data_IF_974433954673
#
_entry.id   IF_974433954673
#
_cell.length_a   1.000
_cell.length_b   1.000
_cell.length_c   1.000
_cell.angle_alpha   90.00
_cell.angle_beta   90.00
_cell.angle_gamma   90.00
#
_symmetry.space_group_name_H-M   'P 1'
#
loop_
_entity.id
_entity.type
_entity.pdbx_description
1 polymer ?
#
# COMPACT_ATOMS: atom_id res chain seq x y z
N UNK A 1 -9.13 -7.98 6.59
CA UNK A 1 -7.96 -7.91 5.58
C UNK A 1 -7.05 -8.59 5.14
N UNK A 2 -6.95 -9.35 4.32
CA UNK A 2 -5.31 -10.00 3.74
C UNK A 2 -4.47 -9.43 4.39
N UNK A 3 -4.26 -7.72 3.82
CA UNK A 3 -3.19 -6.91 4.56
C UNK A 3 -3.29 -7.17 5.76
N UNK A 4 -4.13 -7.08 7.19
CA UNK A 4 -4.15 -7.39 8.23
C UNK A 4 -3.53 -8.65 8.93
N UNK A 5 -4.04 -10.05 7.86
CA UNK A 5 -3.58 -10.90 8.40
C UNK A 5 -1.88 -11.49 8.00
N UNK A 6 -1.52 -10.66 6.67
CA UNK A 6 -0.04 -10.70 6.14
C UNK A 6 0.54 -9.89 7.51
N UNK A 7 0.35 -9.00 7.80
CA UNK A 7 1.15 -8.07 8.78
C UNK A 7 1.41 -8.54 9.97
N UNK A 8 0.04 -9.48 10.43
CA UNK A 8 0.40 -10.31 11.89
C UNK A 8 0.89 -11.26 11.95
N UNK A 9 1.03 -11.94 10.20
CA UNK A 9 2.05 -13.08 10.24
C UNK A 9 2.87 -12.84 10.72
N UNK A 10 3.72 -11.78 9.36
CA UNK A 10 4.94 -11.67 9.82
C UNK A 10 5.50 -10.96 10.84
N UNK A 11 5.24 -10.32 11.61
CA UNK A 11 5.22 -10.13 12.94
C UNK A 11 5.44 -11.16 13.94
N UNK A 12 4.26 -11.88 13.79
CA UNK A 12 4.60 -13.32 14.40
C UNK A 12 5.42 -14.14 14.19
N UNK A 13 5.37 -14.40 12.87
CA UNK A 13 6.92 -15.05 12.40
C UNK A 13 8.25 -14.70 12.67
N UNK A 14 8.83 -13.28 12.87
CA UNK A 14 9.90 -12.76 13.58
C UNK A 14 9.83 -13.29 14.97
N UNK A 15 8.56 -12.74 16.23
CA UNK A 15 8.61 -13.31 17.22
C UNK A 15 8.75 -15.13 17.53
N UNK A 16 7.92 -15.72 17.11
CA UNK A 16 8.71 -17.01 17.46
C UNK A 16 9.79 -17.67 16.88
N UNK A 17 10.17 -17.13 15.39
CA UNK A 17 11.12 -17.34 15.23
C UNK A 17 12.50 -16.86 16.03
N UNK A 18 12.34 -15.55 16.79
CA UNK A 18 13.14 -15.03 17.92
C UNK A 18 13.12 -15.95 19.26
N UNK A 19 12.27 -16.05 19.62
CA UNK A 19 11.98 -16.52 20.74
C UNK A 19 12.21 -18.43 21.43
N UNK A 20 12.95 -19.35 19.90
CA UNK A 20 12.81 -20.33 20.07
C UNK A 20 14.37 -20.73 19.51
N UNK A 21 15.16 -21.18 20.45
CA UNK A 21 16.37 -21.32 20.34
C UNK A 21 17.13 -22.31 19.45
N UNK A 22 16.10 -23.34 19.08
CA UNK A 22 16.57 -24.20 17.92
C UNK A 22 16.71 -23.33 16.57
N UNK A 23 16.09 -22.58 16.41
CA UNK A 23 15.98 -21.22 15.16
C UNK A 23 17.07 -19.97 15.68
N UNK A 24 16.93 -19.63 16.81
CA UNK A 24 17.29 -18.35 17.08
C UNK A 24 18.84 -18.36 17.54
N UNK A 25 19.42 -19.16 17.72
CA UNK A 25 20.79 -19.79 17.75
C UNK A 25 21.45 -19.47 16.43
N UNK A 26 20.91 -20.49 15.30
CA UNK A 26 21.71 -20.80 14.37
C UNK A 26 21.41 -19.58 13.54
N UNK A 27 20.20 -18.49 13.41
CA UNK A 27 19.96 -17.09 13.20
C UNK A 27 21.10 -16.30 13.52
N UNK A 28 21.54 -16.50 14.55
CA UNK A 28 22.34 -15.14 15.22
C UNK A 28 23.76 -15.46 14.73
N UNK A 29 24.10 -16.83 14.68
CA UNK A 29 25.23 -17.36 13.51
C UNK A 29 25.81 -16.82 12.81
N UNK A 30 24.57 -16.71 11.55
CA UNK A 30 24.74 -16.90 10.14
C UNK A 30 24.34 -15.36 10.44
N UNK A 31 23.07 -15.37 10.61
CA UNK A 31 22.25 -13.86 10.37
C UNK A 31 22.90 -12.61 11.06
N UNK A 32 23.59 -12.61 12.03
CA UNK A 32 23.96 -11.36 13.07
C UNK A 32 22.51 -11.20 13.59
N UNK A 33 21.69 -12.30 13.66
CA UNK A 33 20.07 -11.56 14.61
C UNK A 33 19.35 -12.83 15.27
N UNK A 34 18.90 -13.05 16.09
CA UNK A 34 17.84 -13.86 16.70
C UNK A 34 16.96 -13.94 16.00
N UNK A 35 16.23 -13.55 15.03
CA UNK A 35 15.08 -14.35 14.35
C UNK A 35 15.19 -14.32 12.99
N UNK A 36 14.42 -14.66 12.24
CA UNK A 36 14.09 -15.02 10.45
C UNK A 36 13.04 -14.06 10.25
N UNK A 37 13.36 -12.99 9.21
CA UNK A 37 12.80 -12.29 8.28
C UNK A 37 11.59 -13.18 7.17
N UNK A 38 10.68 -12.66 6.91
CA UNK A 38 9.82 -13.36 5.75
C UNK A 38 9.36 -11.99 4.93
N UNK A 39 9.16 -12.41 3.39
CA UNK A 39 8.75 -11.41 2.54
C UNK A 39 7.15 -12.01 1.71
N UNK A 40 6.41 -10.88 1.52
CA UNK A 40 4.90 -11.97 1.23
C UNK A 40 4.28 -10.72 -0.28
N UNK A 41 3.90 -11.19 -1.02
CA UNK A 41 3.09 -10.79 -2.05
C UNK A 41 1.61 -10.81 -2.33
N UNK A 42 0.87 -10.02 -2.33
CA UNK A 42 -0.55 -9.81 -2.52
C UNK A 42 -1.17 -9.55 -3.52
N UNK A 43 -1.92 -10.48 -4.14
CA UNK A 43 -2.80 -9.82 -5.31
C UNK A 43 -3.96 -10.23 -5.32
N UNK A 44 -4.88 -8.85 -5.50
CA UNK A 44 -5.90 -8.66 -5.11
C UNK A 44 -7.10 -8.48 -6.58
N UNK A 45 -7.42 -9.84 -6.78
CA UNK A 45 -8.32 -10.16 -8.39
C UNK A 45 -9.55 -10.52 -8.14
N UNK A 46 -10.03 -10.28 -9.65
CA UNK A 46 -11.68 -10.43 -9.55
C UNK A 46 -11.34 -12.27 -9.79
N UNK A 47 -13.02 -12.13 -9.05
CA UNK A 47 -13.12 -14.05 -8.53
C UNK A 47 -12.60 -15.45 -9.88
N UNK A 48 -13.33 -14.57 -11.20
CA UNK A 48 -12.89 -15.14 -12.30
C UNK A 48 -11.53 -15.03 -13.57
N UNK A 49 -10.47 -14.26 -12.10
CA UNK A 49 -9.57 -14.26 -12.94
C UNK A 49 -8.63 -15.61 -12.95
N UNK A 50 -7.93 -15.83 -13.89
CA UNK A 50 -6.96 -16.67 -13.76
C UNK A 50 -5.91 -17.07 -13.08
N UNK A 51 -5.93 -18.07 -12.10
CA UNK A 51 -5.16 -18.56 -10.91
C UNK A 51 -3.84 -18.55 -11.10
N UNK A 52 -3.31 -19.47 -12.41
CA UNK A 52 -2.43 -19.30 -12.84
C UNK A 52 -1.32 -17.76 -13.01
N UNK A 53 -2.38 -17.20 -13.59
CA UNK A 53 -2.36 -15.54 -13.54
C UNK A 53 -1.98 -14.69 -12.16
N UNK A 54 -3.29 -15.20 -11.25
CA UNK A 54 -2.80 -14.35 -10.00
C UNK A 54 -1.62 -14.81 -9.33
N UNK A 55 -1.41 -16.28 -8.99
CA UNK A 55 0.22 -16.89 -8.63
C UNK A 55 1.16 -15.64 -9.29
N UNK A 56 1.53 -15.74 -10.64
CA UNK A 56 2.39 -15.29 -10.94
C UNK A 56 2.66 -13.67 -10.51
N UNK A 57 1.46 -12.82 -10.78
CA UNK A 57 1.53 -11.99 -10.09
C UNK A 57 1.76 -11.80 -8.49
N UNK A 58 1.39 -12.81 -7.81
CA UNK A 58 1.91 -12.57 -6.43
C UNK A 58 3.48 -13.33 -6.09
N UNK A 59 3.75 -14.19 -7.24
CA UNK A 59 5.18 -14.13 -7.14
C UNK A 59 5.96 -12.92 -7.68
N UNK A 60 5.60 -12.23 -8.20
CA UNK A 60 6.19 -10.65 -9.10
C UNK A 60 5.91 -10.04 -7.80
N UNK A 61 5.14 -9.72 -6.73
CA UNK A 61 5.48 -8.91 -6.06
C UNK A 61 6.19 -9.62 -4.60
N UNK A 62 6.22 -10.63 -3.97
CA UNK A 62 7.05 -11.19 -3.11
C UNK A 62 8.35 -10.82 -4.02
N UNK A 63 8.86 -10.92 -4.84
CA UNK A 63 10.39 -10.64 -5.61
C UNK A 63 10.55 -8.99 -5.31
N UNK A 64 9.37 -8.33 -5.19
CA UNK A 64 9.68 -6.94 -5.04
C UNK A 64 9.73 -6.73 -3.68
N UNK A 65 9.25 -7.32 -2.96
CA UNK A 65 8.93 -7.60 -1.10
C UNK A 65 10.69 -7.66 -1.01
N UNK A 66 11.01 -8.91 -1.61
CA UNK A 66 12.45 -9.27 -1.26
C UNK A 66 13.99 -8.26 -1.00
N UNK A 67 13.26 -7.29 -2.59
CA UNK A 67 14.21 -6.28 -2.06
C UNK A 67 14.37 -5.45 -1.56
N UNK A 68 13.67 -5.00 -0.41
CA UNK A 68 13.37 -4.66 0.79
C UNK A 68 14.91 -5.50 1.78
N UNK A 69 15.59 -6.62 1.62
CA UNK A 69 16.26 -6.87 2.32
C UNK A 69 18.03 -6.09 2.06
N UNK A 70 18.00 -5.49 1.41
CA UNK A 70 19.08 -5.02 0.80
C UNK A 70 19.12 -3.05 1.45
N UNK A 71 17.81 -2.96 1.81
CA UNK A 71 17.77 -0.99 1.84
C UNK A 71 17.31 -1.41 3.32
N UNK A 72 16.47 -2.67 4.03
CA UNK A 72 16.38 -2.72 5.49
C UNK A 72 16.29 -3.93 5.93
N UNK A 73 17.94 -4.20 6.16
CA UNK A 73 18.56 -5.91 6.13
C UNK A 73 17.48 -5.92 8.08
N UNK A 74 16.81 -7.30 7.88
CA UNK A 74 16.21 -7.21 9.34
C UNK A 74 14.82 -7.39 9.45
N UNK A 75 14.28 -6.48 8.58
CA UNK A 75 13.05 -6.37 8.40
C UNK A 75 12.10 -7.66 7.68
N UNK A 76 10.82 -7.82 8.00
CA UNK A 76 10.03 -8.75 7.43
C UNK A 76 9.37 -7.49 6.20
N UNK A 77 9.09 -7.84 4.80
CA UNK A 77 8.24 -6.92 4.15
C UNK A 77 6.91 -7.69 3.05
N UNK A 78 6.48 -6.58 2.78
CA UNK A 78 5.33 -7.18 1.57
C UNK A 78 5.00 -6.19 0.76
N UNK A 79 4.58 -6.33 -0.50
CA UNK A 79 4.12 -5.71 -1.22
C UNK A 79 2.75 -6.40 -1.96
N UNK A 80 1.83 -5.62 -2.32
CA UNK A 80 0.26 -5.55 -2.85
C UNK A 80 0.12 -4.92 -4.21
N UNK A 81 -0.62 -5.36 -4.84
CA UNK A 81 -1.54 -5.03 -5.82
C UNK A 81 -3.22 -4.67 -5.98
N UNK A 82 -3.79 -4.46 -6.40
CA UNK A 82 -5.60 -4.14 -6.98
C UNK A 82 -5.44 -4.21 -7.95
N UNK A 83 -5.91 -5.51 -8.56
CA UNK A 83 -5.94 -5.91 -10.08
C UNK A 83 -7.37 -5.47 -10.64
N UNK A 84 -7.41 -4.36 -11.29
CA UNK A 84 -9.07 -4.30 -11.79
C UNK A 84 -8.61 -4.66 -13.17
N UNK A 85 -8.09 -4.71 -13.98
CA UNK A 85 -7.90 -5.52 -15.26
C UNK A 85 -8.27 -6.95 -14.96
N UNK A 86 -9.26 -7.06 -16.13
CA UNK A 86 -9.53 -8.03 -17.07
C UNK A 86 -8.28 -9.32 -17.62
N UNK A 87 -7.32 -8.62 -17.93
CA UNK A 87 -6.25 -8.91 -18.96
C UNK A 87 -4.93 -9.41 -17.82
N UNK A 88 -4.62 -10.28 -17.71
CA UNK A 88 -3.45 -11.26 -17.57
C UNK A 88 -1.93 -10.79 -17.79
N UNK A 89 -1.63 -9.64 -17.16
CA UNK A 89 -0.03 -9.15 -17.32
C UNK A 89 1.42 -8.87 -15.84
N UNK A 90 2.44 -9.09 -16.51
CA UNK A 90 2.89 -9.36 -15.57
C UNK A 90 3.56 -7.74 -14.53
N UNK A 91 3.96 -7.60 -13.34
CA UNK A 91 3.69 -6.90 -12.72
C UNK A 91 4.45 -5.28 -13.07
N UNK A 92 5.35 -5.37 -14.16
CA UNK A 92 6.14 -4.54 -14.51
C UNK A 92 5.84 -4.10 -15.36
N UNK A 93 4.84 -4.57 -16.23
CA UNK A 93 3.90 -3.71 -17.00
C UNK A 93 2.64 -2.76 -16.62
N UNK A 94 2.13 -3.65 -15.78
CA UNK A 94 0.87 -2.94 -14.83
C UNK A 94 1.77 -1.80 -14.31
N UNK A 95 2.91 -1.74 -13.39
CA UNK A 95 3.31 -0.84 -12.91
C UNK A 95 4.00 0.72 -14.07
N UNK A 96 4.52 -0.18 -15.04
CA UNK A 96 5.31 1.36 -16.59
C UNK A 96 3.88 1.62 -16.61
N UNK A 97 2.52 1.66 -16.52
CA UNK A 97 1.50 2.56 -16.29
C UNK A 97 1.02 3.19 -15.24
N UNK A 98 1.37 2.87 -14.43
CA UNK A 98 1.35 3.75 -12.91
C UNK A 98 2.50 4.55 -12.75
N UNK A 99 3.47 4.98 -13.48
CA UNK A 99 4.65 5.93 -13.66
C UNK A 99 3.87 7.24 -14.73
N UNK A 100 3.55 8.22 -13.74
CA UNK A 100 2.66 9.47 -14.31
C UNK A 100 3.65 10.66 -14.28
N UNK A 101 3.61 11.99 -14.78
CA UNK A 101 3.84 13.03 -14.51
C UNK A 101 3.67 13.71 -13.12
N UNK A 102 5.07 14.43 -12.17
CA UNK A 102 5.61 14.66 -11.72
C UNK A 102 4.29 15.99 -11.04
N UNK A 103 3.75 16.16 -9.91
CA UNK A 103 2.80 17.72 -10.53
C UNK A 103 3.68 18.81 -10.24
N UNK A 104 4.75 19.29 -9.93
CA UNK A 104 5.04 19.82 -9.09
C UNK A 104 6.64 20.14 -10.13
N UNK A 105 7.22 19.43 -10.55
CA UNK A 105 8.21 20.12 -11.48
C UNK A 105 8.85 18.58 -12.56
N UNK A 106 9.04 18.53 -13.86
CA UNK A 106 9.50 18.18 -15.19
C UNK A 106 11.27 17.34 -14.25
N UNK A 107 11.66 17.87 -13.50
CA UNK A 107 13.34 17.27 -13.03
C UNK A 107 13.06 16.15 -11.70
N UNK A 108 12.26 15.95 -11.21
CA UNK A 108 12.02 15.30 -10.09
C UNK A 108 11.78 13.75 -10.88
N UNK A 109 11.41 13.85 -11.92
CA UNK A 109 11.32 12.51 -12.69
C UNK A 109 9.91 11.76 -12.39
N UNK A 110 9.44 10.43 -13.06
CA UNK A 110 7.98 10.32 -13.31
C UNK A 110 8.01 10.10 -11.85
N UNK A 111 6.84 10.14 -11.16
CA UNK A 111 5.91 9.62 -9.76
C UNK A 111 5.38 8.35 -10.13
N UNK A 112 5.70 7.61 -9.00
CA UNK A 112 4.94 6.37 -9.23
C UNK A 112 4.27 5.90 -8.65
N UNK A 113 2.92 5.92 -9.17
CA UNK A 113 1.25 5.32 -8.46
C UNK A 113 1.33 4.41 -7.10
N UNK A 114 2.52 3.73 -7.07
CA UNK A 114 2.42 2.52 -6.22
C UNK A 114 4.24 2.97 -4.90
N UNK A 115 3.63 2.64 -3.78
CA UNK A 115 4.51 2.68 -2.73
C UNK A 115 5.46 1.45 -2.25
N UNK A 116 5.03 0.44 -3.15
CA UNK A 116 5.70 -0.63 -2.56
C UNK A 116 6.62 -1.03 -2.81
N UNK A 117 7.68 -1.96 -2.43
CA UNK A 117 7.18 -2.74 -1.13
C UNK A 117 7.37 -1.93 0.48
N UNK A 118 6.44 -2.29 1.19
CA UNK A 118 6.01 -2.14 2.49
C UNK A 118 6.64 -2.49 3.57
N UNK A 119 7.34 -2.19 4.99
CA UNK A 119 8.23 -3.07 5.98
C UNK A 119 7.16 -3.33 7.26
N UNK A 120 6.96 -4.59 7.28
CA UNK A 120 6.15 -4.75 8.13
C UNK A 120 6.48 -4.62 9.37
N UNK A 121 5.30 -4.01 10.61
CA UNK A 121 5.44 -4.27 11.78
C UNK A 121 6.55 -4.54 12.76
N UNK A 122 7.76 -3.78 13.54
CA UNK A 122 8.39 -4.61 13.93
C UNK A 122 8.78 -4.49 14.91
N UNK A 123 8.78 -5.78 16.29
CA UNK A 123 9.35 -5.27 17.92
C UNK A 123 10.20 -4.74 18.10
N UNK A 124 11.32 -4.45 17.43
CA UNK A 124 12.54 -3.79 17.36
C UNK A 124 13.07 -3.21 16.37
N UNK A 125 12.12 -1.68 16.60
CA UNK A 125 12.70 -0.93 15.14
C UNK A 125 13.95 -0.35 14.98
N UNK A 126 14.62 -0.16 13.81
CA UNK A 126 15.87 0.57 14.25
C UNK A 126 15.68 2.15 15.19
N UNK A 127 16.79 2.39 15.58
CA UNK A 127 16.96 3.22 16.65
C UNK A 127 17.47 4.50 15.68
N UNK A 128 17.89 4.29 14.83
CA UNK A 128 17.93 5.40 13.66
C UNK A 128 17.46 4.95 12.05
N UNK A 129 16.26 5.38 12.11
CA UNK A 129 15.49 4.38 10.71
C UNK A 129 16.21 5.37 9.16
N UNK A 130 16.54 4.52 8.10
CA UNK A 130 16.60 5.35 6.94
C UNK A 130 15.47 6.05 6.58
N UNK A 131 16.00 7.19 5.22
CA UNK A 131 14.83 7.84 4.57
C UNK A 131 14.12 6.79 3.91
N UNK A 132 14.61 5.48 3.47
CA UNK A 132 13.75 4.86 2.60
C UNK A 132 13.08 3.96 3.70
N UNK A 133 14.10 3.10 4.73
CA UNK A 133 12.88 2.74 5.82
C UNK A 133 11.70 3.81 6.42
N UNK A 134 11.80 5.13 6.58
CA UNK A 134 10.39 6.14 7.41
C UNK A 134 9.80 5.80 6.16
N UNK A 135 10.20 6.20 4.66
CA UNK A 135 9.14 5.72 3.60
C UNK A 135 8.35 4.63 3.64
N UNK A 136 9.09 3.38 3.46
CA UNK A 136 8.38 2.56 3.30
C UNK A 136 7.89 1.74 4.77
N UNK A 137 7.71 2.30 5.80
CA UNK A 137 6.91 2.05 7.12
C UNK A 137 5.17 1.73 6.61
N UNK A 138 4.35 0.84 7.03
CA UNK A 138 2.95 0.56 6.01
C UNK A 138 1.61 1.70 7.26
N UNK A 139 2.66 1.95 8.43
CA UNK A 139 2.10 3.13 9.21
C UNK A 139 0.99 4.54 8.70
N UNK A 140 1.32 4.31 7.52
CA UNK A 140 1.12 6.05 6.92
C UNK A 140 -0.06 5.57 5.95
N UNK A 141 0.07 4.15 5.15
CA UNK A 141 -0.91 3.40 4.24
C UNK A 141 -2.18 3.45 5.44
N UNK A 142 -1.77 2.34 6.52
CA UNK A 142 -3.35 2.14 7.05
C UNK A 142 -3.68 3.47 8.18
N UNK A 143 -2.93 4.54 8.23
CA UNK A 143 -3.90 5.61 8.87
C UNK A 143 -4.63 6.07 7.86
N UNK A 144 -4.24 6.31 6.52
CA UNK A 144 -5.22 6.48 4.95
C UNK A 144 -6.35 5.87 5.33
N UNK A 145 -6.08 4.18 5.35
CA UNK A 145 -6.83 3.37 5.60
C UNK A 145 -8.24 3.34 6.40
N UNK A 146 -7.72 3.97 7.74
CA UNK A 146 -8.36 4.17 8.72
C UNK A 146 -9.83 5.05 7.97
N UNK A 147 -8.28 6.65 7.95
CA UNK A 147 -9.29 7.83 7.66
C UNK A 147 -10.44 7.44 6.45
N UNK A 148 -10.10 6.77 5.86
CA UNK A 148 -11.37 6.50 4.78
C UNK A 148 -12.54 5.23 5.35
N UNK A 149 -12.05 4.71 5.74
CA UNK A 149 -12.76 3.84 6.43
C UNK A 149 -14.01 4.32 7.40
N UNK A 150 -13.61 5.30 8.04
CA UNK A 150 -14.70 5.95 8.97
C UNK A 150 -16.60 5.89 8.51
N UNK A 151 -16.93 6.13 9.25
CA UNK A 151 -18.55 6.84 8.92
C UNK A 151 -18.86 7.76 8.05
N UNK A 152 -20.33 7.39 6.98
CA UNK A 152 -20.06 8.33 5.87
C UNK A 152 -19.89 10.11 6.53
N UNK A 153 -20.46 9.92 7.78
CA UNK A 153 -20.51 11.23 8.51
C UNK A 153 -19.29 11.87 8.81
N UNK A 154 -18.32 10.89 8.89
CA UNK A 154 -16.68 11.36 9.63
C UNK A 154 -15.81 11.10 8.24
N UNK A 155 -16.40 10.52 7.28
CA UNK A 155 -15.25 10.65 6.04
C UNK A 155 -15.07 12.34 5.26
N UNK A 156 -13.48 12.23 5.57
CA UNK A 156 -12.55 13.18 4.92
C UNK A 156 -13.26 13.62 3.38
N UNK A 157 -12.97 12.17 3.08
CA UNK A 157 -13.42 11.69 1.08
C UNK A 157 -14.49 11.08 0.62
N UNK A 158 -15.56 11.56 0.02
CA UNK A 158 -16.63 10.51 -0.59
C UNK A 158 -16.22 9.94 -1.51
N UNK A 159 -17.53 9.20 -1.90
CA UNK A 159 -16.90 8.36 -2.89
C UNK A 159 -16.63 8.72 -4.68
N UNK A 160 -17.39 9.94 -4.75
CA UNK A 160 -17.22 10.84 -5.93
C UNK A 160 -15.49 11.60 -5.69
N UNK A 161 -15.43 12.13 -4.61
CA UNK A 161 -14.32 12.98 -4.35
C UNK A 161 -13.04 11.42 -4.75
N UNK A 162 -13.29 10.11 -4.05
CA UNK A 162 -11.92 9.29 -4.19
C UNK A 162 -12.17 8.69 -5.62
N UNK A 163 -13.46 9.15 -6.35
CA UNK A 163 -13.20 8.79 -8.06
C UNK A 163 -12.62 10.01 -9.15
N UNK A 164 -12.59 11.08 -8.38
CA UNK A 164 -12.02 12.05 -9.14
C UNK A 164 -10.55 12.12 -9.10
N UNK A 165 -10.26 12.22 -7.56
CA UNK A 165 -9.19 11.98 -7.24
C UNK A 165 -8.33 10.61 -8.28
N UNK A 166 -8.53 9.22 -8.39
CA UNK A 166 -8.16 8.14 -8.72
C UNK A 166 -7.85 8.47 -10.47
N UNK A 167 -8.59 9.31 -11.58
CA UNK A 167 -9.13 9.88 -12.33
C UNK A 167 -7.39 10.67 -12.73
N UNK A 168 -7.80 11.27 -11.97
CA UNK A 168 -6.31 12.89 -11.98
C UNK A 168 -4.87 12.15 -11.23
N UNK A 169 -4.92 11.29 -10.49
CA UNK A 169 -3.54 10.60 -10.27
C UNK A 169 -3.39 9.70 -12.02
N UNK A 170 -3.98 8.84 -12.29
CA UNK A 170 -3.61 8.18 -13.41
C UNK A 170 -3.51 9.36 -14.27
N UNK A 171 -3.90 10.23 -14.96
CA UNK A 171 -3.57 11.39 -15.66
C UNK A 171 -2.21 11.97 -15.52
N UNK A 172 -1.91 12.10 -13.91
CA UNK A 172 -0.54 13.20 -13.34
C UNK A 172 -0.38 14.36 -13.79
N UNK A 173 0.40 14.83 -13.38
CA UNK A 173 0.77 16.31 -13.13
C UNK A 173 -0.30 16.85 -13.10
N UNK A 174 -0.33 18.39 -13.53
CA UNK A 174 -1.17 19.53 -12.79
C UNK A 174 -2.45 18.69 -13.01
N UNK A 175 -2.91 17.49 -13.37
CA UNK A 175 -4.08 17.13 -12.87
C UNK A 175 -4.41 16.57 -11.15
N UNK A 176 -3.66 16.09 -10.81
CA UNK A 176 -3.49 16.06 -9.11
C UNK A 176 -3.68 17.12 -8.43
N UNK A 177 -3.07 18.28 -8.74
CA UNK A 177 -3.00 19.66 -8.09
C UNK A 177 -4.12 20.07 -8.61
N UNK A 178 -4.94 19.98 -9.37
CA UNK A 178 -5.91 20.47 -9.96
C UNK A 178 -7.31 20.16 -9.37
N UNK A 179 -7.49 18.78 -9.05
CA UNK A 179 -8.50 18.06 -8.68
C UNK A 179 -8.34 18.03 -6.86
N UNK A 180 -6.83 17.86 -6.37
CA UNK A 180 -6.98 18.06 -4.99
C UNK A 180 -7.45 19.38 -4.58
N UNK A 181 -6.75 20.57 -4.76
CA UNK A 181 -7.02 22.04 -4.61
C UNK A 181 -8.61 22.57 -4.76
N UNK A 182 -9.54 21.32 -5.88
CA UNK A 182 -10.97 21.38 -6.11
C UNK A 182 -11.77 20.62 -5.25
N UNK A 183 -11.42 20.01 -4.75
CA UNK A 183 -12.06 18.74 -3.71
C UNK A 183 -11.52 19.74 -2.46
N UNK A 184 -10.40 19.77 -1.89
CA UNK A 184 -10.20 20.57 -0.81
C UNK A 184 -11.05 22.02 -0.29
N UNK A 185 -11.52 22.80 -1.51
CA UNK A 185 -12.47 23.92 -1.69
C UNK A 185 -13.48 23.68 -1.52
N UNK A 186 -14.45 22.15 -1.64
CA UNK A 186 -15.18 21.99 -2.04
C UNK A 186 -15.70 21.24 -0.56
N UNK A 187 -14.90 20.35 0.33
CA UNK A 187 -14.97 19.77 1.31
C UNK A 187 -15.29 20.53 2.80
N UNK A 188 -16.46 19.88 3.33
CA UNK A 188 -17.03 20.31 5.03
C UNK A 188 -15.57 19.77 5.77
N UNK A 189 -14.81 19.60 5.55
CA UNK A 189 -13.79 19.19 6.30
C UNK A 189 -12.29 19.39 5.67
N UNK A 190 -11.74 20.65 5.27
CA UNK A 190 -10.66 21.31 4.37
C UNK A 190 -9.38 20.84 5.15
N UNK A 191 -9.08 20.79 6.34
CA UNK A 191 -8.12 20.95 6.74
C UNK A 191 -7.61 19.15 7.04
N UNK A 192 -8.70 18.26 7.88
CA UNK A 192 -8.51 16.92 7.59
C UNK A 192 -8.26 16.44 6.18
N UNK A 193 -8.97 16.87 5.56
CA UNK A 193 -8.68 16.45 3.81
C UNK A 193 -7.46 16.88 3.25
N UNK A 194 -7.02 18.16 3.82
CA UNK A 194 -5.80 18.20 3.60
C UNK A 194 -4.55 17.60 3.77
N UNK A 195 -4.37 17.36 5.03
CA UNK A 195 -4.02 16.77 5.79
C UNK A 195 -3.63 15.34 5.88
N UNK A 196 -4.64 14.44 5.12
CA UNK A 196 -4.79 13.41 4.66
C UNK A 196 -4.18 13.20 3.09
N UNK A 197 -4.54 14.46 2.50
CA UNK A 197 -3.88 14.56 0.88
C UNK A 197 -1.85 14.82 1.10
N UNK A 198 -1.43 15.25 2.10
CA UNK A 198 0.16 15.85 2.66
C UNK A 198 0.33 14.29 2.77
N UNK A 199 -0.07 13.56 3.45
CA UNK A 199 0.07 12.21 3.61
C UNK A 199 0.23 11.18 2.54
N UNK A 200 -0.60 11.24 2.18
CA UNK A 200 -1.21 9.90 0.90
C UNK A 200 -0.64 10.65 -0.05
N UNK A 201 -0.15 11.83 -0.94
CA UNK A 201 -0.11 12.02 -2.06
C UNK A 201 1.39 12.08 -2.50
N UNK A 202 2.40 11.97 -1.46
CA UNK A 202 3.71 12.58 -1.57
C UNK A 202 4.79 11.90 -0.53
N UNK A 203 5.31 10.53 -1.13
CA UNK A 203 6.14 10.31 -1.05
C UNK A 203 7.57 10.11 -1.79
N UNK A 204 8.42 10.17 -0.64
CA UNK A 204 10.08 10.22 -1.12
C UNK A 204 10.47 9.36 -0.44
N UNK A 205 11.53 8.43 -1.06
CA UNK A 205 12.79 7.76 -0.13
C UNK A 205 13.58 7.96 -0.43
N UNK A 206 13.85 9.25 -1.38
CA UNK A 206 15.44 9.56 -1.38
C UNK A 206 16.02 9.53 -2.76
N UNK A 207 14.77 8.15 -3.49
CA UNK A 207 15.86 8.40 -4.65
C UNK A 207 14.60 8.13 -6.32
N UNK A 208 12.94 8.14 -5.60
CA UNK A 208 11.94 7.75 -6.05
C UNK A 208 10.76 8.32 -5.92
N UNK A 209 9.92 9.45 -6.50
CA UNK A 209 8.73 10.05 -5.40
C UNK A 209 8.07 9.21 -5.88
N UNK A 210 6.67 8.94 -4.94
CA UNK A 210 5.39 8.18 -5.18
C UNK A 210 4.82 8.35 -4.32
N UNK A 211 3.11 8.16 -5.01
CA UNK A 211 2.33 8.36 -3.87
C UNK A 211 1.81 7.02 -3.38
N UNK A 212 1.14 7.45 -2.25
CA UNK A 212 0.65 6.28 -1.61
C UNK A 212 -1.19 5.86 -1.61
N UNK A 213 -1.40 6.60 -2.14
CA UNK A 213 -2.90 7.26 -2.25
C UNK A 213 -3.59 6.52 -3.16
N UNK A 214 -3.18 6.17 -4.37
CA UNK A 214 -3.63 5.05 -5.36
C UNK A 214 -4.24 3.24 -4.23
N UNK A 215 -2.40 3.23 -3.59
CA UNK A 215 -2.93 1.87 -3.00
C UNK A 215 -4.07 1.93 -1.95
N UNK A 216 -4.26 3.21 -1.16
CA UNK A 216 -4.51 3.06 0.19
C UNK A 216 -6.63 3.57 -0.75
N UNK A 217 -6.60 4.02 -1.18
CA UNK A 217 -7.88 4.12 -2.34
C UNK A 217 -8.41 2.71 -2.59
N UNK A 218 -7.50 1.85 -3.38
CA UNK A 218 -7.75 0.79 -3.45
C UNK A 218 -7.88 -0.62 -2.45
N UNK A 219 -7.12 -0.94 -1.35
CA UNK A 219 -7.15 -1.24 -0.46
C UNK A 219 -8.69 -0.64 0.59
N UNK A 220 -8.75 0.58 0.77
CA UNK A 220 -10.14 0.77 0.95
C UNK A 220 -11.22 0.43 0.51
N UNK A 221 -11.40 0.68 -0.92
CA UNK A 221 -12.34 -0.26 -1.85
C UNK A 221 -12.45 -1.68 -1.38
N UNK A 222 -11.23 -2.65 -1.31
CA UNK A 222 -11.63 -4.17 -1.14
C UNK A 222 -11.96 -4.54 0.43
N UNK A 223 -11.32 -3.30 1.46
CA UNK A 223 -12.33 -3.45 2.57
C UNK A 223 -13.43 -3.28 3.44
N UNK A 224 -14.51 -2.68 2.27
CA UNK A 224 -15.37 -1.97 2.15
C UNK A 224 -16.36 -3.43 0.98
N UNK A 225 -15.38 -3.80 0.31
CA UNK A 225 -16.03 -4.84 -0.31
C UNK A 225 -16.69 -4.46 -2.20
N UNK A 226 -16.44 -3.45 -2.13
CA UNK A 226 -17.07 -2.16 -3.09
C UNK A 226 -16.34 -2.73 -4.52
N UNK A 227 -15.00 -3.16 -4.50
CA UNK A 227 -13.78 -3.47 -5.45
C UNK A 227 -14.16 -4.77 -6.39
N UNK A 228 -15.22 -5.26 -5.58
CA UNK A 228 -15.62 -6.88 -6.42
C UNK A 228 -16.78 -6.85 -7.04
N UNK A 229 -17.46 -5.55 -7.46
CA UNK A 229 -18.18 -5.40 -7.85
C UNK A 229 -19.65 -5.96 -7.24
N UNK A 230 -19.62 -5.71 -5.79
CA UNK A 230 -20.70 -7.23 -5.10
C UNK A 230 -20.62 -5.75 -4.08
N UNK A 231 -21.92 -4.52 -4.72
CA UNK A 231 -22.47 -3.58 -3.52
C UNK A 231 -23.65 -4.95 -2.80
N UNK A 232 -22.78 -4.93 -1.20
CA UNK A 232 -22.91 -5.96 -0.49
C UNK A 232 -24.66 -5.39 -0.13
N UNK A 233 -25.39 -6.25 -0.64
CA UNK A 233 -27.25 -6.30 -0.41
C UNK A 233 -27.13 -5.90 1.28
N UNK A 234 -27.23 -5.19 1.54
CA UNK A 234 -28.07 -4.70 2.76
C UNK A 234 -29.26 -5.42 3.44
N UNK A 235 -28.68 -6.08 3.79
CA UNK A 235 -30.68 -6.96 4.36
C UNK A 235 -31.19 -6.29 4.73
N UNK A 236 -32.24 -5.91 3.86
CA UNK A 236 -33.62 -4.97 4.84
C UNK A 236 -33.71 -5.63 5.87
N UNK A 237 -33.53 -5.49 7.17
CA UNK A 237 -34.42 -6.31 8.43
C UNK A 237 -35.91 -6.07 8.10
N UNK A 238 -36.56 -7.38 7.90
CA UNK A 238 -37.80 -7.73 8.18
C UNK A 238 -38.35 -7.48 9.49
N UNK A 239 -39.06 -6.29 9.36
CA UNK A 239 -39.94 -6.02 10.59
C UNK A 239 -41.11 -6.98 10.06
#
# INVERSE_FOLDING_TARGET
MALEITRAFLREFERQTGSRDAVAEPASRVLGRRYLTAAAGIAFVKPHYPFHAAYGLAEDLIDNAKRAKELAPGRSSYDFHVLHDSVARPLSDIRSHLRVSHPTTTAAGDLHLWPGPFLAPTSAPPSNPTSWESAHEDAVLLSGLATLSLPRDEQVLGSSAAHDLRVALLAGGQAITRTATRLQARSKRPAELRDFLIDQLHGDDGSIPFSRLLATLDAADMAAGVASGERVRRRRRAT
#
